data_IF_236004301512
#
_entry.id   IF_236004301512
#
_cell.length_a   1.000
_cell.length_b   1.000
_cell.length_c   1.000
_cell.angle_alpha   90.00
_cell.angle_beta   90.00
_cell.angle_gamma   90.00
#
_symmetry.space_group_name_H-M   'P 1'
#
loop_
_entity.id
_entity.type
_entity.pdbx_description
1 polymer ?
#
# COMPACT_ATOMS: atom_id res chain seq x y z
N UNK A 1 -8.86 32.51 -30.60
CA UNK A 1 -8.41 31.28 -30.02
C UNK A 1 -8.79 31.47 -28.79
N UNK A 2 -10.13 31.02 -28.19
CA UNK A 2 -9.71 31.19 -26.57
C UNK A 2 -8.77 30.25 -26.09
N UNK A 3 -7.75 30.58 -24.97
CA UNK A 3 -7.33 29.97 -24.40
C UNK A 3 -8.49 28.74 -23.68
N UNK A 4 -7.93 27.13 -24.01
CA UNK A 4 -9.10 26.25 -22.78
C UNK A 4 -8.19 24.93 -22.01
N UNK A 5 -8.60 25.25 -21.09
CA UNK A 5 -8.02 24.06 -20.29
C UNK A 5 -8.61 22.58 -20.28
N UNK A 6 -9.54 22.70 -20.64
CA UNK A 6 -10.29 21.72 -21.03
C UNK A 6 -9.38 20.52 -21.53
N UNK A 7 -8.56 20.80 -22.84
CA UNK A 7 -7.81 19.32 -23.16
C UNK A 7 -6.93 18.95 -22.49
N UNK A 8 -6.39 19.86 -21.77
CA UNK A 8 -4.91 19.24 -20.79
C UNK A 8 -5.54 18.34 -19.52
N UNK A 9 -6.98 18.91 -19.14
CA UNK A 9 -7.38 18.13 -17.74
C UNK A 9 -7.90 16.83 -18.40
N UNK A 10 -8.55 16.99 -19.88
CA UNK A 10 -9.40 15.49 -20.43
C UNK A 10 -8.07 14.19 -20.64
N UNK A 11 -7.12 15.30 -21.02
CA UNK A 11 -5.30 14.33 -21.04
C UNK A 11 -4.95 13.64 -20.07
N UNK A 12 -4.75 14.54 -18.67
CA UNK A 12 -4.61 14.22 -17.61
C UNK A 12 -5.32 12.93 -17.44
N UNK A 13 -6.49 12.97 -16.94
CA UNK A 13 -7.44 12.24 -16.62
C UNK A 13 -8.08 10.56 -17.34
N UNK A 14 -7.42 11.07 -18.51
CA UNK A 14 -7.34 9.74 -19.15
C UNK A 14 -5.75 8.59 -19.02
N UNK A 15 -5.00 9.98 -18.89
CA UNK A 15 -3.43 8.87 -18.88
C UNK A 15 -3.79 8.45 -16.92
N UNK A 16 -4.38 9.45 -16.38
CA UNK A 16 -3.87 8.57 -14.70
C UNK A 16 -5.00 7.54 -14.66
N UNK A 17 -6.25 7.35 -15.53
CA UNK A 17 -7.32 6.70 -15.11
C UNK A 17 -6.82 5.03 -16.15
N UNK A 18 -5.71 5.27 -16.95
CA UNK A 18 -5.12 4.02 -17.26
C UNK A 18 -3.67 3.37 -16.22
N UNK A 19 -3.07 4.12 -16.02
CA UNK A 19 -2.30 4.60 -15.03
C UNK A 19 -3.00 3.50 -13.54
N UNK A 20 -4.14 3.57 -12.76
CA UNK A 20 -5.02 3.92 -12.08
C UNK A 20 -5.56 2.10 -12.40
N UNK A 21 -6.05 1.73 -13.81
CA UNK A 21 -6.01 0.84 -14.05
C UNK A 21 -5.08 -0.04 -14.05
N UNK A 22 -4.16 0.06 -14.47
CA UNK A 22 -2.82 -1.10 -14.32
C UNK A 22 -2.59 -1.52 -12.89
N UNK A 23 -2.44 -0.35 -12.40
CA UNK A 23 -2.12 -0.44 -10.65
C UNK A 23 -2.89 -1.44 -9.89
N UNK A 24 -4.59 -1.41 -10.51
CA UNK A 24 -5.12 -2.34 -9.11
C UNK A 24 -5.23 -3.86 -10.05
N UNK A 25 -5.20 -3.78 -11.51
CA UNK A 25 -5.01 -4.96 -12.00
C UNK A 25 -4.13 -5.69 -11.55
N UNK A 26 -2.81 -5.22 -11.58
CA UNK A 26 -1.62 -5.70 -11.25
C UNK A 26 -1.62 -6.19 -9.85
N UNK A 27 -2.02 -5.27 -8.75
CA UNK A 27 -2.12 -5.42 -7.14
C UNK A 27 -3.15 -7.07 -7.58
N UNK A 28 -4.40 -6.74 -8.18
CA UNK A 28 -5.11 -7.99 -7.65
C UNK A 28 -4.45 -9.12 -8.34
N UNK A 29 -3.40 -9.53 -9.78
CA UNK A 29 -2.99 -10.52 -9.51
C UNK A 29 -2.25 -10.90 -8.68
N UNK A 30 -1.38 -10.12 -7.96
CA UNK A 30 -0.31 -10.27 -7.28
C UNK A 30 -1.30 -10.92 -5.72
N UNK A 31 -1.86 -10.26 -5.59
CA UNK A 31 -2.47 -10.75 -4.12
C UNK A 31 -3.44 -12.20 -4.40
N UNK A 32 -4.08 -12.02 -5.40
CA UNK A 32 -4.84 -13.54 -5.26
C UNK A 32 -3.59 -14.38 -6.03
N UNK A 33 -2.40 -14.18 -7.16
CA UNK A 33 -1.70 -15.69 -7.54
C UNK A 33 -0.23 -15.75 -6.86
N UNK A 34 0.42 -14.27 -6.28
CA UNK A 34 1.47 -14.67 -5.86
C UNK A 34 1.36 -15.02 -4.03
N UNK A 35 0.36 -13.94 -3.36
CA UNK A 35 0.70 -14.02 -2.15
C UNK A 35 -0.72 -15.07 -1.73
N UNK A 36 -1.36 -14.97 -2.42
CA UNK A 36 -2.55 -16.06 -2.47
C UNK A 36 -3.72 -15.47 -1.14
N UNK A 37 -3.65 -14.41 -0.87
CA UNK A 37 -4.09 -13.71 0.20
C UNK A 37 -4.76 -12.69 -0.65
N UNK A 38 -5.91 -12.27 -0.10
CA UNK A 38 -7.06 -11.03 -0.20
C UNK A 38 -7.05 -10.75 1.01
N UNK A 39 -7.21 -9.24 1.61
CA UNK A 39 -7.39 -8.90 2.22
C UNK A 39 -8.44 -7.81 2.66
N UNK A 40 -9.07 -7.41 3.96
CA UNK A 40 -10.54 -6.37 3.35
C UNK A 40 -9.47 -5.01 2.72
N UNK A 41 -8.53 -4.58 2.82
CA UNK A 41 -7.85 -3.59 2.27
C UNK A 41 -7.77 -3.82 0.48
N UNK A 42 -8.01 -4.57 0.15
CA UNK A 42 -7.74 -5.26 -1.36
C UNK A 42 -9.38 -4.63 -2.03
N UNK A 43 -10.37 -5.20 -1.29
CA UNK A 43 -11.32 -4.85 -1.82
C UNK A 43 -11.92 -3.73 -1.68
N UNK A 44 -11.77 -2.65 -0.08
CA UNK A 44 -12.01 -0.79 0.05
C UNK A 44 -10.69 -0.34 -1.32
N UNK A 45 -9.94 -0.66 -1.78
CA UNK A 45 -9.05 -0.25 -2.80
C UNK A 45 -9.48 -0.36 -4.50
N UNK A 46 -10.18 -1.38 -4.62
CA UNK A 46 -11.82 -1.92 -5.34
C UNK A 46 -12.31 -0.93 -5.20
N UNK A 47 -13.49 -0.71 -4.54
CA UNK A 47 -14.09 0.34 -4.32
C UNK A 47 -13.81 1.71 -4.87
N UNK A 48 -12.51 2.37 -3.75
CA UNK A 48 -12.23 3.64 -3.92
C UNK A 48 -11.80 3.86 -5.75
N UNK A 49 -10.88 2.64 -6.38
CA UNK A 49 -10.88 2.73 -7.45
C UNK A 49 -12.02 2.99 -8.52
N UNK A 50 -13.13 2.33 -8.45
CA UNK A 50 -14.27 2.25 -9.09
C UNK A 50 -14.93 4.12 -8.95
N UNK A 51 -15.10 4.10 -7.30
CA UNK A 51 -15.28 5.61 -7.21
C UNK A 51 -13.98 6.38 -7.61
N UNK A 52 -13.31 6.59 -8.55
CA UNK A 52 -11.92 7.33 -8.77
C UNK A 52 -12.13 7.18 -10.43
N UNK A 53 -12.85 5.93 -11.05
CA UNK A 53 -12.84 6.01 -12.05
C UNK A 53 -14.40 6.78 -12.77
N UNK A 54 -15.42 7.16 -11.75
CA UNK A 54 -16.88 7.39 -12.31
C UNK A 54 -16.09 9.04 -11.50
N UNK A 55 -15.56 9.43 -10.93
CA UNK A 55 -14.90 10.87 -10.48
C UNK A 55 -14.14 11.16 -11.88
N UNK A 56 -13.46 10.88 -12.63
CA UNK A 56 -12.79 10.55 -13.79
C UNK A 56 -13.58 11.08 -15.10
N UNK A 57 -15.07 9.98 -14.89
CA UNK A 57 -15.75 10.35 -15.80
C UNK A 57 -16.32 11.48 -15.74
N UNK A 58 -17.37 11.81 -14.96
CA UNK A 58 -17.55 13.23 -14.54
C UNK A 58 -16.68 14.49 -14.95
N UNK A 59 -15.56 14.38 -14.29
CA UNK A 59 -14.54 15.67 -14.88
C UNK A 59 -14.88 15.73 -16.43
N UNK A 60 -14.50 14.29 -16.91
CA UNK A 60 -15.32 14.45 -18.66
C UNK A 60 -15.65 14.55 -19.09
N UNK A 61 -16.93 14.26 -18.52
CA UNK A 61 -18.74 15.11 -19.44
C UNK A 61 -18.23 16.41 -18.52
N UNK A 62 -18.33 17.23 -17.57
CA UNK A 62 -18.24 18.43 -17.21
C UNK A 62 -17.33 19.19 -18.76
N UNK A 63 -15.97 18.63 -18.65
CA UNK A 63 -15.57 19.68 -20.14
C UNK A 63 -16.31 20.12 -21.26
N UNK A 64 -16.93 18.39 -21.32
CA UNK A 64 -18.00 18.50 -22.77
C UNK A 64 -18.87 19.55 -22.32
N UNK A 65 -19.50 20.31 -21.24
CA UNK A 65 -20.08 21.50 -21.11
C UNK A 65 -19.55 22.06 -20.74
N UNK A 66 -18.63 22.57 -20.82
CA UNK A 66 -17.93 23.93 -20.85
C UNK A 66 -16.92 24.01 -19.23
N UNK A 67 -16.10 22.62 -18.85
CA UNK A 67 -15.37 22.83 -17.79
C UNK A 67 -14.06 23.55 -18.24
N UNK A 68 -13.07 24.64 -17.90
CA UNK A 68 -11.91 25.18 -18.62
C UNK A 68 -11.96 26.14 -19.65
N UNK A 69 -12.99 26.18 -19.99
CA UNK A 69 -13.40 27.77 -20.62
C UNK A 69 -14.07 28.90 -19.17
N UNK A 70 -13.67 30.08 -19.99
CA UNK A 70 -14.38 31.13 -18.88
C UNK A 70 -15.99 31.34 -18.73
N UNK A 71 -16.27 31.81 -17.54
CA UNK A 71 -17.84 31.73 -17.59
C UNK A 71 -18.50 32.31 -18.43
N UNK A 72 -18.20 33.26 -19.03
CA UNK A 72 -19.64 33.97 -19.98
C UNK A 72 -19.71 33.24 -21.04
N UNK A 73 -18.30 32.32 -21.21
CA UNK A 73 -18.34 31.63 -22.87
C UNK A 73 -19.44 29.84 -22.48
N UNK A 74 -18.86 30.23 -20.83
CA UNK A 74 -20.25 28.84 -20.88
C UNK A 74 -21.78 29.28 -20.45
N UNK A 75 -22.30 30.24 -20.05
CA UNK A 75 -23.42 31.10 -19.44
C UNK A 75 -23.95 30.71 -21.15
N UNK A 76 -23.16 31.59 -21.76
CA UNK A 76 -23.59 31.71 -23.66
C UNK A 76 -24.26 30.61 -24.21
N UNK A 77 -23.89 29.07 -23.60
CA UNK A 77 -24.00 28.07 -24.20
C UNK A 77 -25.71 27.49 -23.59
N UNK A 78 -26.44 28.71 -22.79
CA UNK A 78 -27.76 28.66 -22.11
C UNK A 78 -27.96 27.76 -20.99
N UNK A 79 -28.89 28.06 -19.84
CA UNK A 79 -29.21 27.83 -18.80
C UNK A 79 -29.28 26.24 -18.45
N UNK A 80 -29.79 25.48 -19.30
CA UNK A 80 -30.10 24.26 -19.47
C UNK A 80 -28.75 23.23 -19.55
N UNK A 81 -27.76 23.89 -20.13
CA UNK A 81 -26.42 23.58 -19.90
C UNK A 81 -25.98 23.62 -18.69
N UNK A 82 -25.49 24.87 -17.98
CA UNK A 82 -25.03 25.35 -16.90
C UNK A 82 -25.49 24.72 -15.96
N UNK A 83 -27.08 24.15 -15.82
CA UNK A 83 -27.70 23.49 -15.01
C UNK A 83 -27.11 21.71 -14.18
N UNK A 84 -27.52 21.27 -15.43
CA UNK A 84 -26.30 20.05 -16.09
C UNK A 84 -24.99 20.18 -15.57
N UNK A 85 -23.81 21.28 -16.19
CA UNK A 85 -22.61 21.10 -15.59
C UNK A 85 -22.23 21.22 -14.45
N UNK A 86 -23.06 22.46 -13.49
CA UNK A 86 -23.08 22.21 -11.94
C UNK A 86 -23.88 21.10 -11.55
N UNK A 87 -24.88 20.24 -11.87
CA UNK A 87 -25.24 19.06 -11.51
C UNK A 87 -23.85 17.86 -11.44
N UNK A 88 -23.25 17.97 -12.97
CA UNK A 88 -21.69 17.35 -12.94
C UNK A 88 -21.21 17.20 -11.75
N UNK A 89 -20.89 19.18 -11.84
CA UNK A 89 -19.95 18.89 -10.61
C UNK A 89 -20.39 18.87 -9.31
N UNK A 90 -21.47 18.69 -8.93
CA UNK A 90 -21.79 18.41 -7.42
C UNK A 90 -21.70 17.18 -7.20
N UNK A 91 -21.77 16.03 -7.88
CA UNK A 91 -22.38 14.82 -8.48
C UNK A 91 -20.22 14.08 -8.17
N UNK A 92 -19.28 14.75 -8.97
CA UNK A 92 -17.92 14.68 -8.88
C UNK A 92 -17.65 15.22 -7.53
N UNK A 93 -17.90 16.24 -6.37
CA UNK A 93 -17.62 16.08 -5.32
C UNK A 93 -17.75 15.01 -4.57
N UNK A 94 -18.90 14.64 -4.53
CA UNK A 94 -19.57 13.29 -3.66
C UNK A 94 -18.54 12.07 -3.97
N UNK A 95 -18.23 11.43 -5.36
CA UNK A 95 -17.38 10.71 -5.80
C UNK A 95 -15.90 10.81 -5.48
N UNK A 96 -15.41 11.75 -5.87
CA UNK A 96 -14.05 12.87 -4.72
C UNK A 96 -14.28 11.85 -3.22
N UNK A 97 -14.90 12.53 -2.69
CA UNK A 97 -14.54 12.77 -1.03
C UNK A 97 -14.99 11.03 -0.95
N UNK A 98 -15.99 10.31 -1.18
CA UNK A 98 -16.19 8.80 -0.85
C UNK A 98 -14.43 8.35 -0.98
N UNK A 99 -13.92 8.28 -2.67
CA UNK A 99 -12.77 7.94 -3.03
C UNK A 99 -11.84 8.08 -1.98
N UNK A 100 -11.19 9.19 -1.81
CA UNK A 100 -10.60 9.88 -0.30
C UNK A 100 -10.61 8.57 0.72
N UNK A 101 -12.02 8.97 1.36
CA UNK A 101 -12.46 8.25 1.99
C UNK A 101 -11.87 6.15 2.11
N UNK A 102 -12.32 5.74 1.18
CA UNK A 102 -11.82 4.31 1.20
C UNK A 102 -10.48 4.55 0.90
N UNK A 103 -9.83 4.95 0.07
CA UNK A 103 -8.22 5.08 0.17
C UNK A 103 -7.59 4.92 0.85
N UNK A 104 -8.42 6.08 2.13
CA UNK A 104 -7.18 6.30 3.51
C UNK A 104 -7.70 5.39 4.36
N UNK A 105 -8.97 4.80 4.17
CA UNK A 105 -9.14 3.42 4.86
C UNK A 105 -8.53 2.08 4.68
N UNK A 106 -8.39 1.88 3.25
CA UNK A 106 -7.73 0.51 3.01
C UNK A 106 -6.14 0.97 3.32
N UNK A 107 -5.29 1.97 3.65
CA UNK A 107 -4.07 2.12 3.81
C UNK A 107 -4.10 1.99 5.55
N UNK A 108 -5.06 2.29 5.99
CA UNK A 108 -4.86 2.16 7.40
C UNK A 108 -5.42 0.56 7.63
N UNK A 109 -6.29 -0.32 6.95
CA UNK A 109 -5.87 -1.99 7.09
C UNK A 109 -5.07 -2.65 6.43
N UNK A 110 -3.98 -1.97 5.87
CA UNK A 110 -2.99 -1.95 5.22
C UNK A 110 -2.17 -2.94 6.67
N UNK A 111 -2.20 -0.93 7.04
CA UNK A 111 -0.75 -0.58 8.87
C UNK A 111 -1.73 -1.75 9.74
N UNK A 112 -2.83 -2.11 9.69
CA UNK A 112 -3.77 -2.98 10.78
C UNK A 112 -2.90 -4.54 10.46
N UNK A 113 -2.19 -4.95 9.08
CA UNK A 113 -2.24 -6.31 8.41
C UNK A 113 -0.82 -6.14 9.06
N UNK A 114 0.44 -5.47 8.97
CA UNK A 114 1.52 -4.90 8.67
C UNK A 114 2.40 -4.82 10.23
N UNK A 115 1.43 -3.98 11.13
CA UNK A 115 1.68 -3.91 12.09
C UNK A 115 1.65 -4.79 13.70
N UNK A 116 2.60 -4.14 14.45
CA UNK A 116 2.31 -4.68 16.09
C UNK A 116 1.27 -4.73 16.77
N UNK A 117 0.90 -5.33 17.49
CA UNK A 117 -0.15 -4.88 18.42
C UNK A 117 -0.77 -3.52 18.65
N UNK A 118 0.22 -2.27 19.10
CA UNK A 118 0.05 -0.76 19.24
C UNK A 118 -0.51 -0.71 18.06
N UNK A 119 0.20 -0.50 16.34
CA UNK A 119 0.33 -0.25 15.39
C UNK A 119 -1.65 -0.12 15.28
N UNK A 120 -1.67 -1.80 15.20
CA UNK A 120 -3.08 -2.40 15.19
C UNK A 120 -3.99 -1.33 15.94
N UNK A 121 -3.56 -1.13 16.90
CA UNK A 121 -4.90 -0.74 18.17
C UNK A 121 -5.20 0.55 17.38
N UNK A 122 -3.76 1.41 17.06
CA UNK A 122 -4.03 2.78 16.45
C UNK A 122 -4.33 2.99 15.59
N UNK A 123 -4.55 2.37 14.60
CA UNK A 123 -4.83 2.36 12.85
C UNK A 123 -6.63 1.92 13.26
N UNK A 124 -6.50 1.02 14.28
CA UNK A 124 -8.15 0.98 14.43
C UNK A 124 -9.54 1.87 14.43
N UNK A 125 -8.49 2.58 15.43
CA UNK A 125 -8.93 3.61 16.07
C UNK A 125 -9.33 5.03 14.77
N UNK A 126 -7.95 5.32 14.60
CA UNK A 126 -7.98 5.95 13.31
C UNK A 126 -8.90 5.93 11.96
N UNK A 127 -9.17 4.21 11.43
CA UNK A 127 -10.25 3.79 10.52
C UNK A 127 -11.46 4.12 11.07
N UNK A 128 -12.15 3.99 12.69
CA UNK A 128 -13.34 4.82 12.98
C UNK A 128 -13.36 6.14 12.41
N UNK A 129 -12.30 6.93 12.92
CA UNK A 129 -11.89 8.33 12.98
C UNK A 129 -12.59 9.00 11.43
N UNK A 130 -11.46 8.84 10.51
CA UNK A 130 -11.50 8.67 9.03
C UNK A 130 -13.09 8.17 8.54
N UNK A 131 -13.37 7.16 9.18
CA UNK A 131 -14.76 6.56 8.59
C UNK A 131 -15.83 7.39 8.40
N UNK A 132 -15.84 8.26 9.31
CA UNK A 132 -17.03 9.13 10.42
C UNK A 132 -16.93 10.24 9.52
N UNK A 133 -15.51 10.75 9.33
CA UNK A 133 -15.25 11.92 8.65
C UNK A 133 -15.28 11.71 7.26
N UNK A 134 -15.43 10.56 6.49
CA UNK A 134 -15.38 10.55 5.60
C UNK A 134 -17.23 10.48 4.85
N UNK A 135 -17.55 10.12 5.94
CA UNK A 135 -19.03 9.64 5.72
C UNK A 135 -19.90 11.09 5.83
N UNK A 136 -19.62 11.52 6.98
CA UNK A 136 -19.82 12.92 7.52
C UNK A 136 -19.83 14.16 6.09
N UNK A 137 -19.05 13.64 5.57
CA UNK A 137 -18.46 14.63 4.29
C UNK A 137 -19.40 14.54 3.20
N UNK A 138 -19.36 13.51 2.98
CA UNK A 138 -20.26 12.62 1.75
C UNK A 138 -22.13 12.72 1.77
N UNK A 139 -22.43 12.64 3.16
CA UNK A 139 -23.47 12.90 3.61
C UNK A 139 -23.61 14.56 3.69
N UNK A 140 -22.97 15.86 3.67
CA UNK A 140 -22.88 17.05 3.80
C UNK A 140 -22.66 17.27 2.67
N UNK A 141 -22.25 16.66 1.49
CA UNK A 141 -22.06 17.31 0.17
C UNK A 141 -23.23 16.74 -0.74
N UNK A 142 -24.22 16.09 0.36
CA UNK A 142 -25.44 15.37 -0.43
C UNK A 142 -26.63 16.20 0.06
N UNK A 143 -26.36 16.72 1.04
CA UNK A 143 -27.36 17.14 2.06
C UNK A 143 -26.99 18.86 2.03
N UNK A 144 -26.07 19.58 1.53
CA UNK A 144 -25.47 20.60 1.55
C UNK A 144 -26.63 22.05 1.17
N UNK A 145 -27.98 21.44 0.59
CA UNK A 145 -28.73 22.35 0.55
C UNK A 145 -30.65 21.99 0.79
N UNK A 146 -31.55 22.32 1.53
CA UNK A 146 -32.84 21.90 1.05
C UNK A 146 -33.62 22.85 0.36
N UNK A 147 -34.29 22.45 -0.83
CA UNK A 147 -34.32 21.07 -1.35
C UNK A 147 -32.86 20.70 -1.78
N UNK A 148 -32.42 19.53 -2.17
CA UNK A 148 -31.88 18.99 -2.71
C UNK A 148 -31.13 19.31 -4.12
N UNK A 149 -32.00 19.72 -4.54
CA UNK A 149 -31.87 20.15 -6.39
C UNK A 149 -31.41 21.39 -6.54
N UNK A 150 -31.48 22.19 -5.10
CA UNK A 150 -31.05 23.49 -5.14
C UNK A 150 -29.57 23.69 -5.08
N UNK A 151 -28.95 22.67 -4.74
CA UNK A 151 -27.41 22.40 -4.70
C UNK A 151 -27.23 22.21 -6.61
N UNK A 152 -27.63 22.44 -7.34
CA UNK A 152 -27.34 22.53 -8.90
C UNK A 152 -27.59 23.33 -9.77
N UNK A 153 -29.50 23.28 -9.23
CA UNK A 153 -30.41 23.92 -10.33
C UNK A 153 -30.75 25.81 -9.70
N UNK A 154 -30.05 26.48 -10.49
CA UNK A 154 -29.81 28.11 -10.30
C UNK A 154 -31.60 28.62 -10.52
N UNK A 155 -32.75 27.71 -11.20
CA UNK A 155 -33.48 28.34 -11.24
C UNK A 155 -34.94 28.40 -10.04
N UNK A 156 -34.08 27.80 -8.92
CA UNK A 156 -35.10 27.61 -7.66
C UNK A 156 -34.80 29.32 -7.10
N UNK A 157 -35.35 30.05 -6.86
CA UNK A 157 -35.46 31.40 -5.88
C UNK A 157 -34.90 31.34 -4.83
N UNK A 158 -34.21 32.10 -4.41
CA UNK A 158 -33.56 32.11 -2.83
C UNK A 158 -34.39 31.99 -1.27
N UNK A 159 -35.74 32.28 -1.99
CA UNK A 159 -36.30 32.26 -0.74
C UNK A 159 -36.76 31.13 -0.20
N UNK A 160 -36.93 29.95 -1.63
CA UNK A 160 -37.65 29.27 -1.12
C UNK A 160 -36.56 27.53 -0.77
N UNK A 161 -35.07 28.51 -0.87
CA UNK A 161 -33.76 27.63 -0.91
C UNK A 161 -32.89 27.78 0.39
N UNK A 162 -32.83 26.70 1.07
CA UNK A 162 -31.74 27.12 2.45
C UNK A 162 -30.56 25.82 2.33
N UNK A 163 -29.55 26.84 2.11
CA UNK A 163 -28.12 26.73 1.13
C UNK A 163 -26.84 26.34 3.04
N UNK A 164 -26.14 25.59 3.11
CA UNK A 164 -24.91 25.77 4.06
C UNK A 164 -23.99 26.76 3.47
N UNK A 165 -23.30 27.91 3.95
CA UNK A 165 -22.14 28.22 3.53
C UNK A 165 -21.28 27.70 2.89
N UNK A 166 -21.24 27.78 1.62
CA UNK A 166 -20.19 26.74 0.86
C UNK A 166 -18.75 26.98 0.91
N UNK A 167 -18.62 28.31 1.42
CA UNK A 167 -17.46 28.53 1.81
C UNK A 167 -16.89 28.29 3.23
N UNK A 168 -17.58 28.47 3.88
CA UNK A 168 -17.05 27.89 5.25
C UNK A 168 -17.00 26.37 5.06
N UNK A 169 -17.71 25.42 4.96
CA UNK A 169 -18.15 24.75 4.84
C UNK A 169 -16.80 23.58 3.60
N UNK A 170 -16.93 23.59 2.40
CA UNK A 170 -15.45 23.32 1.86
C UNK A 170 -14.20 23.90 2.37
N UNK A 171 -13.79 24.75 3.09
CA UNK A 171 -12.40 24.92 3.81
C UNK A 171 -12.41 24.54 5.01
N UNK A 172 -13.76 23.94 5.71
CA UNK A 172 -13.47 23.54 6.57
C UNK A 172 -13.49 22.06 6.33
N UNK A 173 -13.84 21.37 5.90
CA UNK A 173 -13.91 20.02 5.19
C UNK A 173 -12.26 19.52 4.58
N UNK A 174 -11.87 20.54 3.42
CA UNK A 174 -10.84 20.68 3.14
C UNK A 174 -9.55 20.67 4.29
N UNK A 175 -9.44 21.42 5.11
CA UNK A 175 -8.33 21.62 6.58
C UNK A 175 -8.66 19.86 7.37
N UNK A 176 -9.50 19.80 7.04
CA UNK A 176 -10.08 18.27 8.12
C UNK A 176 -9.37 17.41 7.24
N UNK A 177 -9.46 17.36 5.78
CA UNK A 177 -8.81 16.22 5.00
C UNK A 177 -7.31 16.44 5.20
N UNK A 178 -6.73 17.29 5.20
CA UNK A 178 -5.50 17.68 5.30
C UNK A 178 -4.86 17.22 6.53
N UNK A 179 -5.79 17.41 7.70
CA UNK A 179 -5.49 17.16 8.84
C UNK A 179 -5.16 15.69 9.34
N UNK A 180 -6.31 15.07 8.75
CA UNK A 180 -6.28 13.71 8.63
C UNK A 180 -5.56 12.62 7.98
N UNK A 181 -5.16 13.54 6.34
CA UNK A 181 -3.94 12.85 5.56
C UNK A 181 -2.90 12.86 6.30
N UNK A 182 -2.21 13.90 7.14
CA UNK A 182 -1.36 14.16 7.94
C UNK A 182 -0.77 13.15 8.84
N UNK A 183 -2.19 12.63 9.35
CA UNK A 183 -2.19 11.47 10.81
C UNK A 183 -1.94 10.85 10.04
N UNK A 184 -3.04 10.41 9.27
CA UNK A 184 -2.95 8.91 8.53
C UNK A 184 -1.18 8.75 7.93
N UNK A 185 -0.64 9.76 7.19
CA UNK A 185 1.27 9.46 6.95
C UNK A 185 1.41 9.30 7.57
N UNK A 186 1.62 10.24 8.87
CA UNK A 186 2.77 9.87 10.04
C UNK A 186 2.82 8.85 11.06
N UNK A 187 1.33 8.44 11.05
CA UNK A 187 1.27 7.19 12.02
C UNK A 187 2.05 5.99 11.94
N UNK A 188 2.66 5.83 10.85
CA UNK A 188 3.95 4.86 10.80
C UNK A 188 4.86 5.30 11.00
N UNK A 189 5.45 6.43 11.18
CA UNK A 189 6.45 7.02 11.13
C UNK A 189 7.21 6.91 13.09
N UNK A 190 6.60 7.21 13.68
CA UNK A 190 7.31 7.31 15.25
C UNK A 190 6.82 5.97 15.97
N UNK A 191 5.97 5.37 15.30
CA UNK A 191 6.29 3.60 15.62
C UNK A 191 7.36 2.49 15.08
N UNK A 192 7.47 3.05 13.54
CA UNK A 192 8.75 2.03 13.41
C UNK A 192 10.08 2.92 13.25
N UNK A 193 9.96 4.17 14.29
CA UNK A 193 11.07 4.51 14.26
C UNK A 193 11.77 3.93 15.53
N UNK A 194 10.63 3.30 16.49
CA UNK A 194 11.02 2.51 17.90
C UNK A 194 10.90 1.05 17.37
N UNK A 195 10.77 0.56 16.39
CA UNK A 195 10.62 -1.04 16.08
C UNK A 195 11.91 -1.08 15.44
N UNK A 196 12.90 -2.77 16.13
CA UNK A 196 13.91 -2.41 15.41
C UNK A 196 13.45 -3.48 13.54
N UNK A 197 12.85 -2.62 12.38
CA UNK A 197 12.33 -2.83 11.08
C UNK A 197 14.08 -3.18 10.47
N UNK A 198 13.57 -4.14 9.57
CA UNK A 198 14.92 -4.30 8.64
C UNK A 198 14.87 -3.45 7.71
N UNK A 199 16.43 -3.05 7.26
CA UNK A 199 15.69 -1.92 5.89
C UNK A 199 14.98 -2.06 5.18
N UNK A 200 14.82 -2.88 4.63
CA UNK A 200 13.88 -3.38 2.77
C UNK A 200 12.69 -3.11 3.76
N UNK A 201 12.03 -3.12 5.16
CA UNK A 201 10.58 -2.97 4.86
C UNK A 201 10.61 -1.11 5.62
N UNK A 202 11.57 -0.77 5.80
CA UNK A 202 11.87 0.77 5.62
C UNK A 202 11.92 1.40 4.43
N UNK A 203 12.37 1.18 3.76
CA UNK A 203 12.04 1.38 2.05
C UNK A 203 10.61 1.41 2.12
N UNK A 204 10.14 0.13 1.57
CA UNK A 204 9.02 0.71 1.28
C UNK A 204 7.91 1.53 2.58
N UNK A 205 7.97 1.42 3.63
CA UNK A 205 7.53 2.12 4.69
C UNK A 205 7.55 3.94 3.80
N UNK A 206 8.90 4.04 3.16
CA UNK A 206 9.48 5.74 3.13
C UNK A 206 8.47 6.00 1.56
N UNK A 207 8.73 4.80 0.63
CA UNK A 207 8.17 5.09 -0.27
C UNK A 207 6.42 5.45 -0.40
N UNK A 208 6.11 4.78 0.59
CA UNK A 208 4.77 5.12 0.91
C UNK A 208 4.49 6.52 1.92
N UNK A 209 5.50 6.85 2.61
CA UNK A 209 5.07 8.08 3.24
C UNK A 209 5.58 9.14 2.11
N UNK A 210 6.17 8.72 1.52
CA UNK A 210 6.40 10.30 0.44
C UNK A 210 5.69 10.36 -0.33
N UNK A 211 4.75 9.08 -1.11
CA UNK A 211 3.62 9.34 -1.65
C UNK A 211 2.83 9.94 -1.36
N UNK A 212 2.38 9.74 0.24
CA UNK A 212 1.32 10.14 0.82
C UNK A 212 1.69 11.64 1.39
N UNK A 213 3.19 12.12 1.73
CA UNK A 213 3.31 13.42 1.92
C UNK A 213 2.60 14.34 0.54
N UNK A 214 3.53 13.85 -0.79
CA UNK A 214 3.00 14.21 -2.06
C UNK A 214 1.18 14.65 -1.85
N UNK A 215 0.76 13.36 -1.23
CA UNK A 215 -0.54 13.79 -1.52
C UNK A 215 -1.32 14.88 -0.80
N UNK A 216 -0.65 14.75 0.38
CA UNK A 216 -0.76 16.08 1.00
C UNK A 216 -0.54 17.61 0.55
N UNK A 217 0.85 17.14 0.36
CA UNK A 217 0.74 18.98 -1.03
C UNK A 217 0.16 19.25 -2.03
N UNK A 218 -0.41 17.79 -2.45
CA UNK A 218 -1.42 18.09 -3.61
C UNK A 218 -3.01 18.92 -2.75
N UNK A 219 -3.06 18.25 -1.60
CA UNK A 219 -4.11 18.99 -0.82
C UNK A 219 -4.31 20.11 -0.49
N UNK A 220 -3.16 20.67 -0.16
CA UNK A 220 -2.63 21.93 0.16
C UNK A 220 -3.21 22.88 -0.65
N UNK A 221 -2.35 22.58 -1.84
CA UNK A 221 -2.16 23.10 -3.37
C UNK A 221 -3.77 23.60 -3.49
N UNK A 222 -5.02 22.29 -3.82
CA UNK A 222 -6.24 22.64 -4.34
C UNK A 222 -6.91 23.49 -2.99
N UNK A 223 -6.81 23.75 -1.97
CA UNK A 223 -7.30 24.48 -0.63
C UNK A 223 -7.15 26.25 -0.98
N UNK A 224 -6.18 26.33 -1.29
CA UNK A 224 -6.23 27.57 -2.21
C UNK A 224 -6.50 28.19 -3.34
N UNK A 225 -7.56 27.55 -4.25
CA UNK A 225 -8.20 27.89 -4.86
C UNK A 225 -9.32 27.84 -4.53
N UNK A 226 -10.22 27.66 -3.25
CA UNK A 226 -11.21 27.26 -2.73
C UNK A 226 -11.73 29.14 -3.24
N UNK A 227 -10.89 29.64 -1.98
CA UNK A 227 -11.45 31.33 -1.72
C UNK A 227 -11.27 31.92 -3.38
N UNK A 228 -10.46 31.44 -4.25
CA UNK A 228 -10.41 32.47 -5.84
C UNK A 228 -11.57 31.74 -6.03
N UNK A 229 -12.53 30.47 -6.46
CA UNK A 229 -12.89 30.11 -6.99
C UNK A 229 -14.37 31.20 -7.09
N UNK A 230 -14.50 31.67 -5.83
CA UNK A 230 -15.86 32.55 -5.45
C UNK A 230 -15.58 34.28 -5.62
N UNK A 231 -14.24 34.42 -5.10
CA UNK A 231 -14.06 35.53 -5.05
C UNK A 231 -14.06 35.89 -6.89
N UNK A 232 -13.29 35.16 -8.12
CA UNK A 232 -12.69 35.96 -9.28
C UNK A 232 -14.42 35.16 -9.99
N UNK A 233 -14.56 36.30 -11.08
CA UNK A 233 -14.80 36.71 -12.32
C UNK A 233 -15.27 35.06 -13.15
N UNK A 234 -14.32 34.19 -13.00
CA UNK A 234 -14.17 33.46 -13.34
C UNK A 234 -13.92 31.83 -12.89
N UNK A 235 -15.00 31.55 -11.93
CA UNK A 235 -14.91 30.30 -11.57
C UNK A 235 -14.86 29.23 -12.46
N UNK A 236 -15.07 28.90 -13.47
CA UNK A 236 -15.12 28.19 -14.43
C UNK A 236 -13.75 27.31 -14.95
N UNK A 237 -12.58 28.45 -14.71
CA UNK A 237 -11.25 28.43 -15.12
C UNK A 237 -10.78 28.11 -13.80
N UNK A 238 -11.06 28.30 -12.83
CA UNK A 238 -10.35 27.88 -11.08
C UNK A 238 -10.55 26.59 -11.04
N UNK A 239 -11.61 26.30 -11.34
CA UNK A 239 -12.25 24.83 -11.12
C UNK A 239 -11.49 23.54 -11.20
N UNK A 240 -10.98 23.66 -12.83
CA UNK A 240 -10.34 23.12 -13.70
C UNK A 240 -9.18 22.46 -12.88
N UNK A 241 -8.40 23.23 -12.33
CA UNK A 241 -7.02 23.33 -11.92
C UNK A 241 -7.71 22.89 -10.08
N UNK A 242 -8.22 22.73 -9.72
CA UNK A 242 -8.73 22.40 -8.60
C UNK A 242 -8.94 20.20 -9.01
N UNK A 243 -9.76 20.52 -10.13
CA UNK A 243 -10.70 19.22 -10.29
C UNK A 243 -9.15 18.03 -11.32
N UNK A 244 -8.32 18.47 -11.47
CA UNK A 244 -6.86 18.70 -12.10
C UNK A 244 -5.78 18.16 -11.13
N UNK A 245 -5.94 18.65 -9.99
CA UNK A 245 -5.20 18.12 -8.52
C UNK A 245 -5.37 17.40 -7.91
N UNK A 246 -7.19 17.37 -8.11
CA UNK A 246 -8.21 15.66 -7.34
C UNK A 246 -8.07 14.63 -8.09
N UNK A 247 -7.74 14.99 -9.57
CA UNK A 247 -7.65 13.84 -10.11
C UNK A 247 -5.84 12.77 -9.70
N UNK A 248 -4.96 14.02 -9.43
CA UNK A 248 -3.39 13.58 -9.45
C UNK A 248 -3.83 13.05 -7.64
N UNK A 249 -4.02 13.37 -6.88
CA UNK A 249 -4.38 13.04 -5.56
C UNK A 249 -4.84 11.35 -5.22
N UNK A 250 -5.97 11.29 -5.67
CA UNK A 250 -6.95 10.37 -6.03
C UNK A 250 -6.45 8.61 -6.47
N UNK A 251 -5.81 9.29 -7.82
CA UNK A 251 -4.75 8.28 -8.30
C UNK A 251 -3.37 7.88 -7.96
N UNK A 252 -2.46 8.89 -6.81
CA UNK A 252 -1.21 8.61 -6.47
C UNK A 252 -1.56 7.68 -5.20
N UNK A 253 -2.85 8.38 -4.14
CA UNK A 253 -3.46 7.04 -3.07
C UNK A 253 -3.99 5.77 -3.64
N UNK A 254 -3.91 5.32 -4.76
CA UNK A 254 -4.36 4.34 -5.20
C UNK A 254 -2.74 3.78 -5.81
N UNK A 255 -1.83 4.36 -6.08
CA UNK A 255 -0.87 3.95 -6.52
C UNK A 255 -0.01 3.38 -4.66
N UNK A 256 0.20 4.50 -4.14
CA UNK A 256 0.96 4.69 -2.53
C UNK A 256 -0.10 3.30 -1.86
N UNK A 257 -0.95 3.02 -1.77
CA UNK A 257 -1.75 2.10 -1.17
C UNK A 257 -1.68 0.30 -2.18
N UNK A 258 -1.02 0.59 -3.18
CA UNK A 258 -1.12 -0.60 -3.89
C UNK A 258 0.69 -0.87 -4.27
N UNK A 259 1.63 -0.24 -3.58
CA UNK A 259 3.03 -0.63 -3.61
C UNK A 259 3.32 -1.85 -2.29
N UNK A 260 2.64 -2.43 -1.58
CA UNK A 260 3.06 -3.69 -0.75
C UNK A 260 2.68 -5.06 -1.54
N UNK A 261 1.98 -4.65 -2.56
CA UNK A 261 1.38 -5.62 -3.79
C UNK A 261 2.72 -5.70 -4.90
N UNK A 262 3.15 -4.62 -5.24
CA UNK A 262 4.45 -4.23 -6.37
C UNK A 262 5.68 -5.06 -5.32
N UNK A 263 6.11 -4.48 -4.07
CA UNK A 263 6.86 -5.04 -3.99
C UNK A 263 7.08 -6.67 -3.49
N UNK A 264 6.00 -7.41 -3.29
CA UNK A 264 5.64 -8.95 -3.67
C UNK A 264 6.12 -9.16 -4.95
N UNK A 265 5.39 -8.69 -5.89
CA UNK A 265 5.80 -8.98 -7.17
C UNK A 265 7.35 -8.97 -7.51
N UNK A 266 8.18 -7.90 -7.00
CA UNK A 266 9.60 -7.44 -7.36
C UNK A 266 10.30 -8.68 -6.52
N UNK A 267 9.63 -9.10 -5.50
CA UNK A 267 10.52 -10.58 -4.89
C UNK A 267 10.39 -11.23 -5.41
N UNK A 268 9.80 -12.06 -6.23
CA UNK A 268 9.13 -13.10 -6.95
C UNK A 268 9.95 -13.26 -8.39
N UNK A 269 9.76 -11.83 -8.67
CA UNK A 269 10.26 -12.00 -10.33
C UNK A 269 11.37 -11.57 -11.12
N UNK A 270 11.94 -10.89 -9.94
CA UNK A 270 13.31 -10.04 -10.16
C UNK A 270 13.93 -9.85 -8.63
N UNK A 271 14.56 -10.90 -8.06
CA UNK A 271 15.12 -10.82 -6.82
C UNK A 271 16.41 -10.01 -7.35
N UNK A 272 17.21 -9.88 -8.29
CA UNK A 272 18.10 -8.70 -9.07
C UNK A 272 17.89 -7.52 -8.76
N UNK A 273 17.20 -7.07 -9.34
CA UNK A 273 16.47 -5.45 -9.26
C UNK A 273 16.02 -5.07 -7.86
N UNK A 274 15.92 -5.61 -6.85
CA UNK A 274 15.74 -5.77 -5.29
C UNK A 274 17.41 -5.79 -5.20
N UNK A 275 18.16 -6.00 -4.96
CA UNK A 275 19.42 -5.76 -4.69
C UNK A 275 19.59 -7.99 -4.19
N UNK A 276 19.93 -8.60 -5.02
CA UNK A 276 20.64 -9.52 -4.24
C UNK A 276 21.80 -9.14 -5.05
N UNK A 277 22.62 -8.42 -4.08
CA UNK A 277 23.73 -8.83 -4.26
C UNK A 277 24.05 -10.43 -3.42
N UNK A 278 24.41 -11.59 -4.69
CA UNK A 278 25.24 -12.75 -3.93
C UNK A 278 25.75 -12.63 -2.82
N UNK A 279 26.09 -12.09 -1.89
CA UNK A 279 27.01 -12.47 -1.14
C UNK A 279 27.53 -13.95 -0.95
N UNK A 280 28.10 -14.73 -2.13
CA UNK A 280 28.94 -15.75 -1.96
C UNK A 280 30.38 -15.21 -1.50
N UNK A 281 30.01 -14.45 -0.30
CA UNK A 281 31.78 -14.57 0.53
C UNK A 281 31.16 -15.50 0.90
N UNK A 282 32.28 -16.76 0.31
CA UNK A 282 33.06 -17.55 0.93
C UNK A 282 33.76 -17.04 1.70
N UNK A 283 33.40 -17.09 2.94
CA UNK A 283 34.04 -16.29 3.84
C UNK A 283 34.38 -18.09 4.34
N UNK A 284 35.77 -18.48 3.85
CA UNK A 284 36.82 -19.20 4.81
C UNK A 284 36.65 -18.71 5.97
N UNK A 285 36.25 -19.74 7.04
CA UNK A 285 36.15 -19.59 8.53
C UNK A 285 37.84 -20.20 8.66
N UNK A 286 38.14 -18.63 8.59
CA UNK A 286 40.00 -18.80 8.89
C UNK A 286 39.40 -18.11 10.56
N UNK A 287 39.87 -19.08 11.38
CA UNK A 287 39.62 -18.59 12.78
C UNK A 287 39.13 -19.47 13.90
N UNK A 288 38.75 -20.73 13.82
CA UNK A 288 39.11 -21.81 14.85
C UNK A 288 40.31 -22.24 15.07
N UNK A 289 40.84 -21.66 15.65
CA UNK A 289 42.37 -21.90 16.46
C UNK A 289 42.04 -22.96 17.34
N UNK A 290 42.39 -24.20 17.29
CA UNK A 290 41.86 -25.10 17.88
C UNK A 290 42.91 -24.96 19.27
N UNK A 291 42.59 -24.50 20.53
CA UNK A 291 42.58 -24.53 21.38
C UNK A 291 43.08 -25.72 22.43
N UNK A 292 44.77 -25.70 22.45
CA UNK A 292 45.15 -26.87 23.30
C UNK A 292 44.69 -26.68 24.38
N UNK A 293 43.51 -27.95 25.03
CA UNK A 293 43.16 -27.86 26.35
C UNK A 293 44.78 -28.55 26.99
N UNK A 294 45.07 -28.07 28.01
CA UNK A 294 45.84 -28.65 28.64
C UNK A 294 45.86 -29.19 29.86
N UNK A 295 45.31 -30.03 30.29
CA UNK A 295 44.39 -30.73 31.62
C UNK A 295 46.14 -31.57 32.19
N UNK A 296 46.80 -30.98 33.50
CA UNK A 296 47.45 -31.27 33.99
C UNK A 296 46.72 -32.08 34.85
N UNK A 297 47.30 -33.47 35.29
CA UNK A 297 46.60 -34.33 36.16
C UNK A 297 47.29 -35.48 36.12
N UNK A 298 48.22 -35.96 37.47
CA UNK A 298 49.05 -37.08 37.38
C UNK A 298 48.60 -38.78 37.73
N UNK A 299 49.04 -39.35 37.17
CA UNK A 299 49.24 -41.08 37.57
C UNK A 299 48.79 -42.01 38.02
N UNK A 300 48.64 -42.97 36.97
CA UNK A 300 48.48 -44.47 37.59
C UNK A 300 47.19 -45.33 37.04
N UNK A 301 47.48 -46.29 36.34
CA UNK A 301 47.03 -47.30 36.56
C UNK A 301 45.49 -47.55 35.79
N UNK A 302 45.53 -48.49 34.71
CA UNK A 302 44.75 -49.61 34.51
C UNK A 302 43.73 -49.66 33.35
N UNK A 303 43.32 -50.30 32.58
CA UNK A 303 42.02 -50.96 32.00
C UNK A 303 41.05 -49.87 31.21
N UNK A 304 41.45 -49.74 29.92
CA UNK A 304 40.20 -49.97 29.32
C UNK A 304 39.03 -49.39 28.98
N UNK A 305 38.54 -48.44 28.14
CA UNK A 305 37.59 -47.71 27.85
C UNK A 305 37.69 -46.88 26.41
N UNK A 306 36.58 -47.59 25.54
CA UNK A 306 37.13 -46.68 24.08
C UNK A 306 36.50 -45.90 23.86
N UNK A 307 37.57 -44.17 23.16
CA UNK A 307 37.10 -43.31 22.77
C UNK A 307 36.33 -43.13 21.87
N UNK A 308 35.20 -42.82 22.10
CA UNK A 308 34.24 -42.62 20.81
C UNK A 308 34.96 -41.37 19.39
N UNK A 309 35.86 -41.29 18.20
CA UNK A 309 35.66 -40.59 17.36
C UNK A 309 34.82 -40.17 16.72
N UNK A 310 34.31 -38.66 16.74
CA UNK A 310 33.64 -38.03 16.27
C UNK A 310 34.23 -37.65 14.81
N UNK A 311 33.67 -38.14 13.53
CA UNK A 311 33.99 -37.49 12.22
C UNK A 311 32.65 -37.45 11.17
N UNK A 312 32.82 -36.11 10.47
CA UNK A 312 32.04 -35.45 9.80
C UNK A 312 32.11 -35.58 8.40
N UNK A 313 32.02 -36.47 7.38
CA UNK A 313 32.39 -36.43 5.98
C UNK A 313 31.22 -35.88 5.46
N UNK A 314 31.77 -34.42 5.13
CA UNK A 314 31.00 -33.12 4.05
C UNK A 314 31.09 -33.74 2.67
N UNK A 315 30.40 -34.40 1.85
CA UNK A 315 30.73 -34.67 0.37
C UNK A 315 29.85 -33.91 -0.44
N UNK A 316 30.95 -33.06 -0.49
CA UNK A 316 29.85 -32.05 -2.09
C UNK A 316 30.35 -33.16 -3.32
N UNK A 317 29.63 -33.60 -3.85
CA UNK A 317 29.19 -34.33 -5.16
C UNK A 317 28.25 -33.59 -6.39
N UNK A 318 28.70 -32.46 -7.27
CA UNK A 318 28.12 -32.73 -8.54
C UNK A 318 29.00 -33.93 -8.78
N UNK A 319 28.41 -34.92 -9.73
CA UNK A 319 28.91 -36.20 -10.63
C UNK A 319 28.46 -37.43 -10.46
N UNK A 320 27.14 -37.09 -11.64
CA UNK A 320 26.38 -38.20 -12.30
C UNK A 320 26.27 -39.59 -11.65
N UNK A 321 25.17 -40.52 -11.77
CA UNK A 321 24.31 -41.79 -12.12
C UNK A 321 24.84 -42.64 -10.74
N UNK A 322 23.61 -42.96 -10.15
CA UNK A 322 22.84 -43.43 -9.82
C UNK A 322 21.12 -43.04 -8.90
N UNK A 323 20.30 -43.58 -9.93
CA UNK A 323 18.70 -43.52 -8.73
C UNK A 323 18.58 -42.46 -8.12
N UNK A 324 17.92 -41.48 -8.14
CA UNK A 324 17.46 -40.07 -7.72
C UNK A 324 16.03 -40.47 -7.57
N UNK A 325 15.59 -41.26 -6.36
CA UNK A 325 13.82 -41.33 -5.57
C UNK A 325 13.94 -40.08 -5.21
N UNK A 326 13.99 -38.62 -5.25
CA UNK A 326 13.46 -37.32 -4.98
C UNK A 326 12.13 -37.60 -4.17
N UNK A 327 12.11 -37.56 -2.98
CA UNK A 327 10.87 -37.32 -2.08
C UNK A 327 11.06 -36.50 -1.52
N UNK A 328 9.81 -35.56 -2.11
CA UNK A 328 9.17 -33.96 -2.16
C UNK A 328 9.06 -34.07 -0.43
N UNK A 329 9.40 -33.49 0.02
CA UNK A 329 8.82 -32.83 1.27
C UNK A 329 8.05 -30.88 1.39
N UNK A 330 6.88 -31.67 1.09
CA UNK A 330 5.61 -30.34 1.41
C UNK A 330 6.13 -29.34 2.67
N UNK A 331 6.46 -27.92 2.40
CA UNK A 331 6.68 -27.23 3.06
C UNK A 331 7.92 -26.55 4.14
N UNK A 332 8.86 -26.52 2.78
CA UNK A 332 9.58 -25.21 3.22
C UNK A 332 10.61 -25.62 4.62
N UNK A 333 11.03 -26.64 4.75
CA UNK A 333 11.64 -26.17 6.08
C UNK A 333 13.03 -27.79 5.27
N UNK A 334 14.20 -27.22 5.74
CA UNK A 334 15.32 -28.35 5.52
C UNK A 334 15.87 -29.57 6.29
N UNK A 335 15.23 -30.26 6.23
CA UNK A 335 15.87 -31.22 6.37
C UNK A 335 17.30 -32.19 6.33
N UNK A 336 17.93 -32.26 7.24
CA UNK A 336 19.00 -32.81 7.29
C UNK A 336 18.67 -34.17 7.57
N UNK A 337 19.10 -35.46 7.03
CA UNK A 337 19.11 -36.65 6.95
C UNK A 337 20.67 -36.82 7.80
N UNK A 338 20.65 -37.47 8.94
CA UNK A 338 21.83 -37.87 9.94
C UNK A 338 21.60 -39.08 9.52
N UNK A 339 22.74 -40.38 8.53
CA UNK A 339 22.52 -41.52 8.64
C UNK A 339 23.32 -42.06 10.39
N UNK A 340 23.38 -42.49 11.03
CA UNK A 340 24.16 -42.73 11.88
C UNK A 340 24.52 -44.48 11.67
N UNK A 341 25.58 -44.87 11.15
CA UNK A 341 26.02 -45.77 10.66
C UNK A 341 26.95 -47.19 12.40
N UNK A 342 26.13 -47.55 13.44
CA UNK A 342 27.16 -48.12 14.00
C UNK A 342 27.03 -50.07 13.53
N UNK A 343 28.42 -49.79 13.56
CA UNK A 343 29.67 -50.95 13.85
C UNK A 343 29.74 -51.65 15.10
N UNK A 344 29.09 -52.29 15.50
CA UNK A 344 29.83 -53.30 16.66
C UNK A 344 30.38 -54.41 16.35
N UNK A 345 31.75 -54.79 16.68
CA UNK A 345 32.66 -55.64 16.54
C UNK A 345 32.06 -56.55 17.77
N UNK A 346 31.38 -57.76 17.40
CA UNK A 346 31.16 -58.16 18.45
C UNK A 346 32.73 -59.61 18.74
N UNK A 347 33.58 -59.21 20.17
CA UNK A 347 34.42 -60.45 20.40
C UNK A 347 33.84 -61.53 21.46
N UNK A 348 33.29 -62.47 21.01
CA UNK A 348 32.56 -62.87 21.79
C UNK A 348 33.11 -64.89 20.97
N UNK A 349 34.36 -64.99 21.18
CA UNK A 349 34.40 -66.89 21.88
C UNK A 349 36.15 -67.05 22.37
N UNK A 350 35.68 -67.28 23.65
CA UNK A 350 36.66 -68.14 24.56
C UNK A 350 35.98 -68.34 25.90
N UNK A 351 35.49 -69.24 26.13
CA UNK A 351 35.20 -69.42 27.63
C UNK A 351 34.16 -70.50 28.23
N UNK A 352 33.68 -71.39 27.76
CA UNK A 352 32.71 -72.53 29.01
C UNK A 352 33.39 -73.83 28.51
N UNK A 353 34.01 -74.57 29.65
CA UNK A 353 33.72 -75.34 30.10
C UNK A 353 33.18 -75.69 31.13
N UNK A 354 32.35 -76.36 31.97
CA UNK A 354 31.68 -76.09 33.17
C UNK A 354 31.99 -77.50 34.02
N UNK A 355 32.14 -77.52 35.28
CA UNK A 355 32.33 -78.25 36.43
C UNK A 355 30.90 -78.35 36.58
N UNK A 356 30.48 -79.60 36.52
CA UNK A 356 29.74 -80.59 37.48
C UNK A 356 29.82 -82.25 36.92
#
# INVERSE_FOLDING_TARGET
MTESQGSTVNSVAICFAVISFCAVVLRLWARTFIVRSLGADDYLICVGAILSWCFIGCTIASVQHGLGGHYEDVIKRGTDNFIAYLQIVWLSSIFYNACLGFIKISVLALYTRLGDKMLRKTAFVMMGVVGCQAGANVLACIFQCSPVPAAYDITILPEDKKCVDINAFYLANAAVNIFTDILTYTLPIPLVAKLRVPRRQKISLAIILGLGLFACVSSIIRITYIPKMLSSSDSTWVISDAMYWSVIETNIGILAASIPSYKAIAKKYAPRLLGSSGMSSSRKLSGFKQMPLELQGGSNSGTGAPKSTFETNIKNGLDDNSSEEVLVMPNGRIGVKTDITFRYENNLENGMQSQR
#
